data_IF_913240000022
#
_entry.id   IF_913240000022
#
_cell.length_a   1.000
_cell.length_b   1.000
_cell.length_c   1.000
_cell.angle_alpha   90.00
_cell.angle_beta   90.00
_cell.angle_gamma   90.00
#
_symmetry.space_group_name_H-M   'P 1'
#
loop_
_entity.id
_entity.type
_entity.pdbx_description
1 polymer ?
#
# COMPACT_ATOMS: atom_id res chain seq x y z
N UNK A 1 -10.62 -16.75 -2.17
CA UNK A 1 -11.18 -16.44 -2.36
C UNK A 1 -11.20 -16.10 -3.24
N UNK A 2 -11.00 -16.49 -2.98
CA UNK A 2 -11.32 -16.30 -3.97
C UNK A 2 -11.36 -15.40 -4.60
N UNK A 3 -11.44 -14.95 -4.50
CA UNK A 3 -11.72 -14.54 -5.29
C UNK A 3 -11.48 -14.83 -6.39
N UNK A 4 -11.32 -15.53 -6.29
CA UNK A 4 -11.23 -15.05 -7.18
C UNK A 4 -11.22 -15.30 -8.14
N UNK A 5 -11.43 -15.30 -8.16
CA UNK A 5 -11.36 -15.05 -9.33
C UNK A 5 -11.68 -14.95 -9.92
N UNK A 6 -11.70 -15.27 -10.19
CA UNK A 6 -12.23 -15.00 -10.69
C UNK A 6 -13.05 -14.59 -11.67
N UNK A 7 -12.17 -14.52 -11.42
CA UNK A 7 -12.08 -13.98 -12.49
C UNK A 7 -11.78 -13.90 -13.54
N UNK A 8 -11.74 -13.88 -13.54
CA UNK A 8 -11.48 -13.13 -14.24
C UNK A 8 -10.48 -13.13 -15.35
N UNK A 9 -10.51 -12.93 -15.21
CA UNK A 9 -9.66 -12.61 -15.84
C UNK A 9 -8.54 -12.46 -16.48
N UNK A 10 -8.30 -12.37 -15.96
CA UNK A 10 -7.97 -12.45 -16.24
C UNK A 10 -7.09 -12.13 -16.80
N UNK A 11 -6.61 -12.07 -16.74
CA UNK A 11 -5.83 -12.11 -17.40
C UNK A 11 -4.64 -11.16 -17.37
N UNK A 12 -4.13 -11.26 -16.44
CA UNK A 12 -3.79 -10.53 -15.81
C UNK A 12 -3.20 -10.84 -14.56
N UNK A 13 -2.01 -11.76 -14.60
CA UNK A 13 -1.33 -12.36 -13.56
C UNK A 13 -1.43 -11.28 -12.26
N UNK A 14 -1.28 -9.86 -12.70
CA UNK A 14 -1.20 -9.19 -11.38
C UNK A 14 -2.92 -8.97 -10.72
N UNK A 15 -3.61 -8.73 -11.86
CA UNK A 15 -4.83 -8.43 -11.36
C UNK A 15 -5.33 -9.83 -10.68
N UNK A 16 -4.72 -11.09 -10.97
CA UNK A 16 -5.55 -12.46 -10.27
C UNK A 16 -4.96 -12.32 -8.60
N UNK A 17 -3.63 -11.78 -8.27
CA UNK A 17 -3.21 -11.56 -6.80
C UNK A 17 -4.63 -10.52 -6.24
N UNK A 18 -4.62 -11.28 -4.81
CA UNK A 18 -4.82 -10.60 -3.78
C UNK A 18 -4.22 -9.29 -4.40
N UNK A 19 -5.31 -8.03 -3.10
CA UNK A 19 -4.54 -6.80 -3.51
C UNK A 19 -5.17 -6.31 -1.46
N UNK A 20 -3.82 -6.47 -1.12
CA UNK A 20 -4.19 -5.83 0.04
C UNK A 20 -4.03 -4.39 0.31
N UNK A 21 -4.96 -3.61 1.23
CA UNK A 21 -4.75 -2.03 1.35
C UNK A 21 -4.62 -2.01 2.61
N UNK A 22 -3.66 -1.14 3.05
CA UNK A 22 -3.05 -0.65 4.26
C UNK A 22 -3.15 0.36 4.71
N UNK A 23 -3.65 0.81 5.62
CA UNK A 23 -3.71 2.09 6.43
C UNK A 23 -2.45 2.13 7.68
N UNK A 24 -1.83 2.84 7.68
CA UNK A 24 -0.85 3.24 8.67
C UNK A 24 -0.76 4.85 8.65
N UNK A 25 0.50 5.28 9.79
CA UNK A 25 1.07 6.47 9.55
C UNK A 25 1.94 6.79 8.96
N UNK A 26 2.16 7.68 8.29
CA UNK A 26 3.46 8.72 8.13
C UNK A 26 4.25 9.13 8.57
N UNK A 27 3.57 9.23 9.98
CA UNK A 27 4.59 9.84 11.30
C UNK A 27 6.13 9.12 11.27
N UNK A 28 7.14 9.95 11.54
CA UNK A 28 7.97 8.96 11.34
C UNK A 28 8.82 9.04 13.61
N UNK A 29 8.22 9.20 13.73
CA UNK A 29 8.53 9.10 15.57
C UNK A 29 7.91 7.79 16.10
N UNK A 30 7.44 7.14 15.69
CA UNK A 30 7.08 6.22 16.45
C UNK A 30 8.23 4.97 17.18
N UNK A 31 7.59 4.01 17.24
CA UNK A 31 8.39 3.11 18.23
C UNK A 31 9.07 2.55 17.24
N UNK A 32 10.35 1.47 17.64
CA UNK A 32 11.04 0.39 16.78
C UNK A 32 9.86 -0.65 16.14
N UNK A 33 9.58 -1.05 17.23
CA UNK A 33 8.41 -2.42 17.10
C UNK A 33 7.64 -2.23 15.83
N UNK A 34 6.68 -0.80 15.95
CA UNK A 34 5.74 -0.58 15.08
C UNK A 34 6.61 -0.66 13.52
N UNK A 35 7.69 0.18 13.59
CA UNK A 35 8.71 -0.17 12.57
C UNK A 35 8.70 -0.92 11.72
N UNK A 36 9.35 -2.19 12.29
CA UNK A 36 9.92 -3.61 12.13
C UNK A 36 8.11 -3.88 11.78
N UNK A 37 7.20 -4.05 12.24
CA UNK A 37 6.12 -4.77 12.01
C UNK A 37 5.77 -4.04 10.62
N UNK A 38 6.26 -2.62 10.45
CA UNK A 38 5.46 -2.15 9.00
C UNK A 38 6.41 -3.17 7.85
N UNK A 39 7.59 -2.95 8.26
CA UNK A 39 8.94 -3.32 7.02
C UNK A 39 8.43 -5.02 6.72
N UNK A 40 7.99 -5.81 8.03
CA UNK A 40 7.86 -7.46 8.10
C UNK A 40 6.36 -7.26 6.98
N UNK A 41 5.33 -6.61 7.18
CA UNK A 41 3.75 -6.53 6.29
C UNK A 41 4.47 -6.46 5.02
N UNK A 42 4.81 -5.49 5.03
CA UNK A 42 5.34 -5.53 3.30
C UNK A 42 6.05 -7.05 2.93
N UNK A 43 7.13 -7.08 3.42
CA UNK A 43 8.10 -8.56 3.30
C UNK A 43 6.93 -9.66 2.83
N UNK A 44 5.63 -9.84 3.88
CA UNK A 44 4.96 -10.91 3.82
C UNK A 44 4.06 -10.61 2.96
N UNK A 45 3.64 -9.58 2.30
CA UNK A 45 2.44 -9.51 1.01
C UNK A 45 3.63 -9.55 0.30
N UNK A 46 4.65 -9.48 -0.48
CA UNK A 46 5.61 -9.88 -1.52
C UNK A 46 5.82 -10.94 -1.57
N UNK A 47 5.84 -11.67 -0.08
CA UNK A 47 6.60 -12.91 -0.47
C UNK A 47 5.27 -13.93 -0.75
N UNK A 48 3.45 -13.63 -0.30
CA UNK A 48 2.79 -14.50 -0.65
C UNK A 48 2.05 -13.75 -2.04
N UNK A 49 2.57 -13.70 -2.75
CA UNK A 49 2.47 -12.84 -3.93
C UNK A 49 1.05 -11.49 -3.74
N UNK A 50 1.10 -11.24 -2.83
CA UNK A 50 0.50 -10.05 -3.14
C UNK A 50 0.66 -8.81 -3.21
N UNK A 51 -0.62 -8.38 -3.55
CA UNK A 51 -0.50 -6.51 -4.24
C UNK A 51 -0.40 -5.60 -3.42
N UNK A 52 0.76 -4.71 -3.03
CA UNK A 52 0.15 -3.96 -1.45
C UNK A 52 -0.27 -2.78 -2.02
N UNK A 53 -1.65 -1.94 -1.51
CA UNK A 53 -2.33 -0.55 -1.82
C UNK A 53 -2.20 0.21 -1.01
N UNK A 54 -1.85 1.17 -0.76
CA UNK A 54 -1.72 2.22 0.27
C UNK A 54 -1.34 3.76 -0.37
N UNK A 55 -1.62 4.45 0.74
CA UNK A 55 -1.43 5.81 1.06
C UNK A 55 -0.04 6.50 0.03
N UNK A 56 0.71 5.98 -0.38
CA UNK A 56 1.35 6.58 -1.45
C UNK A 56 2.95 7.54 -0.88
N UNK A 57 2.77 7.33 0.99
CA UNK A 57 3.91 7.78 1.17
C UNK A 57 5.35 7.53 1.03
N UNK A 58 6.07 8.02 1.29
CA UNK A 58 7.81 7.29 1.41
C UNK A 58 8.41 7.79 3.01
N UNK A 59 7.39 7.66 3.68
CA UNK A 59 7.69 8.20 5.27
C UNK A 59 6.96 7.32 6.40
N UNK A 60 7.58 7.39 7.48
CA UNK A 60 6.59 6.32 8.67
C UNK A 60 6.81 5.33 8.15
N UNK A 61 5.40 4.49 8.83
CA UNK A 61 5.31 3.23 8.32
C UNK A 61 4.87 2.40 7.11
N UNK A 62 4.11 4.04 6.28
CA UNK A 62 3.87 3.49 5.07
C UNK A 62 4.90 3.57 4.46
N UNK A 63 6.25 4.39 4.27
CA UNK A 63 7.25 4.49 3.60
C UNK A 63 8.14 2.67 3.59
N UNK A 64 7.90 2.26 5.07
CA UNK A 64 9.11 1.56 5.81
C UNK A 64 7.91 -0.23 5.11
N UNK A 65 6.78 -0.11 4.64
CA UNK A 65 5.73 -1.35 4.32
C UNK A 65 6.38 -1.11 2.75
N UNK A 66 6.15 -0.08 2.14
CA UNK A 66 5.87 -0.04 0.62
C UNK A 66 7.21 -0.43 0.16
N UNK A 67 8.48 0.07 0.77
CA UNK A 67 9.95 -0.12 0.51
C UNK A 67 10.18 -1.87 0.66
N UNK A 68 9.50 -2.12 1.93
CA UNK A 68 10.07 -3.17 1.77
C UNK A 68 9.41 -4.92 1.16
N UNK A 69 7.91 -4.28 0.48
CA UNK A 69 7.23 -4.81 -0.46
C UNK A 69 8.12 -5.04 -1.56
N UNK A 70 8.46 -3.53 -2.28
CA UNK A 70 8.98 -3.40 -3.27
C UNK A 70 10.67 -4.29 -3.59
N UNK A 71 11.21 -4.21 -2.05
CA UNK A 71 12.51 -4.41 -1.89
C UNK A 71 12.26 -6.52 -1.97
N UNK A 72 11.46 -6.74 -1.74
CA UNK A 72 10.95 -8.22 -1.99
C UNK A 72 10.40 -8.66 -3.73
N UNK A 73 10.82 -8.10 -4.06
CA UNK A 73 9.87 -8.26 -5.52
C UNK A 73 8.36 -8.14 -5.91
N UNK A 74 7.48 -7.44 -4.32
CA UNK A 74 5.88 -7.12 -4.70
C UNK A 74 5.76 -5.81 -5.44
N UNK A 75 4.20 -6.15 -5.92
CA UNK A 75 3.85 -4.78 -6.48
C UNK A 75 3.11 -3.86 -5.46
N UNK A 76 3.31 -2.48 -5.81
CA UNK A 76 3.04 -1.75 -5.05
C UNK A 76 2.42 -0.34 -5.63
N UNK A 77 0.89 -0.49 -5.31
CA UNK A 77 -0.35 1.14 -5.73
C UNK A 77 -0.23 1.97 -4.20
N UNK A 78 0.67 2.96 -4.73
CA UNK A 78 0.37 4.31 -3.82
C UNK A 78 -1.02 5.22 -4.28
N UNK A 79 -1.50 5.72 -3.22
CA UNK A 79 -2.73 6.44 -3.93
C UNK A 79 -2.66 8.09 -3.09
N UNK A 80 -2.42 8.94 -3.70
CA UNK A 80 -1.59 10.24 -2.70
C UNK A 80 -2.89 11.36 -3.26
N UNK A 81 -3.45 11.86 -1.91
CA UNK A 81 -3.73 13.11 -2.26
C UNK A 81 -2.91 14.45 -2.56
N UNK A 82 -3.47 15.38 -3.40
CA UNK A 82 -2.07 16.26 -4.02
C UNK A 82 -1.87 17.36 -3.12
N UNK A 83 -2.49 17.68 -2.33
CA UNK A 83 -2.20 18.86 -0.80
C UNK A 83 -1.60 17.67 -0.34
N UNK A 84 -1.44 17.02 0.31
CA UNK A 84 -0.28 16.21 0.45
C UNK A 84 1.35 15.46 0.33
N UNK A 85 0.95 15.64 -0.82
CA UNK A 85 2.32 15.23 -1.71
C UNK A 85 3.58 15.08 -0.72
N UNK A 86 3.76 16.66 -0.78
CA UNK A 86 4.98 17.68 -0.21
C UNK A 86 5.14 17.16 1.24
N UNK A 87 3.77 17.13 2.04
CA UNK A 87 3.94 16.95 3.56
C UNK A 87 4.18 15.28 3.96
N UNK A 88 3.87 14.67 2.98
CA UNK A 88 3.51 12.77 3.40
C UNK A 88 4.99 12.53 2.63
N UNK A 89 5.82 13.61 2.08
CA UNK A 89 6.66 12.85 0.59
C UNK A 89 6.38 11.69 -0.58
N UNK A 90 5.29 12.04 -1.10
CA UNK A 90 4.62 11.37 -2.06
C UNK A 90 5.91 10.18 -2.62
N UNK A 91 5.64 8.62 -2.80
CA UNK A 91 6.82 7.93 -3.16
C UNK A 91 6.84 8.14 -4.70
N UNK A 92 8.14 9.02 -5.36
CA UNK A 92 7.55 8.73 -6.96
C UNK A 92 8.10 7.86 -7.76
N UNK A 93 8.85 6.66 -6.92
CA UNK A 93 9.81 5.69 -7.16
C UNK A 93 8.81 4.37 -7.67
N UNK A 94 7.46 5.00 -7.14
CA UNK A 94 6.29 3.87 -6.96
C UNK A 94 6.21 4.11 -9.12
N UNK A 95 5.98 2.86 -9.38
CA UNK A 95 5.52 2.43 -11.27
C UNK A 95 3.93 2.65 -10.83
N UNK A 96 3.72 2.98 -10.00
CA UNK A 96 1.80 2.92 -9.82
C UNK A 96 1.52 4.09 -8.79
N UNK A 97 1.90 5.13 -8.76
CA UNK A 97 1.46 6.25 -7.69
C UNK A 97 0.41 6.67 -8.49
N UNK A 98 -0.81 6.97 -7.77
CA UNK A 98 -2.07 7.49 -8.37
C UNK A 98 -2.02 8.91 -7.20
N UNK A 99 -2.43 10.00 -8.01
CA UNK A 99 -2.44 11.46 -7.26
C UNK A 99 -4.34 11.58 -7.46
N UNK A 100 -4.92 11.77 -6.02
CA UNK A 100 -6.17 12.38 -6.13
C UNK A 100 -6.39 13.08 -5.41
N UNK A 101 -7.80 13.92 -5.44
CA UNK A 101 -8.19 15.18 -5.07
C UNK A 101 -7.65 15.76 -3.55
N UNK A 102 -8.52 14.72 -2.73
CA UNK A 102 -8.26 14.73 -1.62
C UNK A 102 -8.66 13.64 -0.68
N UNK A 103 -8.81 13.43 0.45
CA UNK A 103 -8.42 12.65 1.45
C UNK A 103 -9.93 11.55 1.26
N UNK A 104 -10.74 11.48 0.69
CA UNK A 104 -11.99 11.04 0.28
C UNK A 104 -12.28 10.22 -0.25
N UNK A 105 -11.42 10.95 -1.59
CA UNK A 105 -11.21 10.40 -2.80
C UNK A 105 -10.20 8.99 -2.69
N UNK A 106 -9.17 9.58 -1.87
CA UNK A 106 -8.00 8.42 -1.54
C UNK A 106 -8.55 7.34 -0.57
N UNK A 107 -9.42 7.49 0.31
CA UNK A 107 -9.92 6.05 0.68
C UNK A 107 -11.12 5.55 -0.20
N UNK A 108 -11.91 6.20 -0.94
CA UNK A 108 -12.93 5.74 -1.94
C UNK A 108 -11.83 4.53 -3.16
N UNK A 109 -10.87 4.99 -3.60
CA UNK A 109 -9.66 4.55 -4.38
C UNK A 109 -9.13 3.19 -3.96
N UNK A 110 -8.57 3.59 -2.45
CA UNK A 110 -8.10 2.22 -1.96
C UNK A 110 -8.90 0.97 -1.83
N UNK A 111 -10.52 1.35 -1.02
CA UNK A 111 -11.15 0.74 -1.25
C UNK A 111 -11.56 -0.03 -2.71
N UNK A 112 -11.42 0.83 -3.46
CA UNK A 112 -11.73 -0.01 -4.83
C UNK A 112 -11.07 -0.85 -5.39
N UNK A 113 -9.29 -0.47 -5.06
CA UNK A 113 -8.49 -1.07 -5.60
C UNK A 113 -7.99 -2.47 -4.51
N UNK A 114 -8.87 -3.01 -3.32
CA UNK A 114 -8.10 -3.33 -2.79
C UNK A 114 -9.34 -4.88 -2.03
N UNK A 115 -8.77 -5.87 -1.75
CA UNK A 115 -9.58 -7.29 -1.48
C UNK A 115 -9.70 -7.25 0.05
N UNK A 116 -9.20 -6.53 0.83
CA UNK A 116 -8.75 -7.19 2.47
C UNK A 116 -8.17 -5.75 2.50
N UNK A 117 -8.28 -5.31 4.03
CA UNK A 117 -7.87 -3.82 4.82
C UNK A 117 -6.98 -4.47 5.91
N UNK A 118 -5.82 -4.08 5.87
CA UNK A 118 -5.30 -4.17 7.11
C UNK A 118 -5.03 -2.85 7.64
N UNK A 119 -5.26 -2.44 8.70
CA UNK A 119 -4.38 -1.15 9.68
C UNK A 119 -3.42 -1.87 10.83
N UNK A 120 -2.38 -1.07 10.52
CA UNK A 120 -0.86 -1.34 11.56
C UNK A 120 -1.38 0.08 12.93
N UNK A 121 -0.95 -0.36 14.09
CA UNK A 121 -1.18 0.67 15.00
C UNK A 121 -0.37 1.55 14.80
N UNK A 122 -0.55 3.19 15.09
CA UNK A 122 0.43 4.49 15.25
C UNK A 122 -0.50 5.07 14.02
N UNK A 123 -1.09 4.93 13.28
CA UNK A 123 -2.34 5.48 12.37
C UNK A 123 -3.17 6.31 12.59
#
# INVERSE_FOLDING_TARGET
MARAAEGSGSTRGDEARPRIGLFCSAAETLPPAYRAAAAEFGRLCAGNGFHLVYGGSGRGLMGLAAHAALGAGGGVTGVMPRHLAARERAETRLGDLRMVDGLAERKQLMAELSDVFFVLPGG
#
